data_IF_925712461270
#
_entry.id   IF_925712461270
#
_cell.length_a   1.000
_cell.length_b   1.000
_cell.length_c   1.000
_cell.angle_alpha   90.00
_cell.angle_beta   90.00
_cell.angle_gamma   90.00
#
_symmetry.space_group_name_H-M   'P 1'
#
loop_
_entity.id
_entity.type
_entity.pdbx_description
1 polymer ?
#
# COMPACT_ATOMS: atom_id res chain seq x y z
N UNK A 1 -13.24 22.87 -16.03
CA UNK A 1 -12.76 22.65 -15.06
C UNK A 1 -14.01 22.04 -14.10
N UNK A 2 -15.20 23.20 -14.02
CA UNK A 2 -15.52 23.08 -12.91
C UNK A 2 -16.68 21.67 -12.49
N UNK A 3 -16.73 21.10 -14.37
CA UNK A 3 -17.68 19.61 -14.49
C UNK A 3 -17.02 18.64 -13.76
N UNK A 4 -15.18 18.52 -13.41
CA UNK A 4 -15.00 17.56 -12.95
C UNK A 4 -14.70 17.63 -11.46
N UNK A 5 -14.57 19.29 -11.64
CA UNK A 5 -14.57 18.89 -9.84
C UNK A 5 -16.00 18.90 -9.23
N UNK A 6 -17.12 18.81 -9.76
CA UNK A 6 -18.34 18.27 -9.27
C UNK A 6 -18.76 17.03 -9.70
N UNK A 7 -17.90 15.97 -10.49
CA UNK A 7 -18.18 14.74 -10.41
C UNK A 7 -17.29 14.22 -9.16
N UNK A 8 -15.51 14.50 -8.59
CA UNK A 8 -14.94 14.15 -7.81
C UNK A 8 -15.75 14.76 -6.51
N UNK A 9 -16.53 15.99 -5.90
CA UNK A 9 -17.71 15.82 -4.74
C UNK A 9 -18.56 14.38 -4.77
N UNK A 10 -19.47 14.52 -5.95
CA UNK A 10 -20.42 13.64 -5.82
C UNK A 10 -19.85 11.81 -5.62
N UNK A 11 -18.64 11.61 -6.41
CA UNK A 11 -18.21 10.63 -5.73
C UNK A 11 -17.51 10.06 -4.68
N UNK A 12 -17.25 11.48 -3.60
CA UNK A 12 -17.25 11.15 -2.62
C UNK A 12 -18.52 11.58 -1.68
N UNK A 13 -19.44 11.21 -2.57
CA UNK A 13 -20.93 11.38 -1.69
C UNK A 13 -21.62 12.44 -1.44
N UNK A 14 -20.90 14.09 -1.69
CA UNK A 14 -21.21 15.00 -1.51
C UNK A 14 -22.31 15.77 -2.68
N UNK A 15 -23.38 16.72 -1.81
CA UNK A 15 -24.32 17.31 -2.94
C UNK A 15 -23.68 18.64 -3.37
N UNK A 16 -23.45 18.95 -4.44
CA UNK A 16 -23.13 19.92 -5.29
C UNK A 16 -24.62 21.05 -5.11
N UNK A 17 -24.25 22.18 -5.18
CA UNK A 17 -25.16 23.17 -5.17
C UNK A 17 -24.82 24.81 -5.72
N UNK A 18 -26.20 25.28 -5.91
CA UNK A 18 -25.76 26.58 -6.55
C UNK A 18 -24.51 27.78 -5.85
N UNK A 19 -24.55 28.69 -5.97
CA UNK A 19 -23.94 30.12 -5.17
C UNK A 19 -25.00 30.29 -4.49
N UNK A 20 -26.44 30.64 -4.92
CA UNK A 20 -27.71 31.15 -4.40
C UNK A 20 -27.97 30.29 -3.14
N UNK A 21 -27.68 28.82 -2.96
CA UNK A 21 -27.81 27.66 -1.75
C UNK A 21 -26.52 27.65 -0.90
N UNK A 22 -25.62 28.68 -1.03
CA UNK A 22 -24.58 28.08 -0.55
C UNK A 22 -24.22 28.25 0.86
N UNK A 23 -25.70 29.16 1.56
CA UNK A 23 -25.88 28.47 2.97
C UNK A 23 -26.06 26.72 2.95
N UNK A 24 -26.48 26.35 2.72
CA UNK A 24 -26.19 24.50 2.44
C UNK A 24 -25.03 23.81 2.77
N UNK A 25 -24.02 24.37 2.26
CA UNK A 25 -22.61 24.07 2.33
C UNK A 25 -21.41 23.99 2.58
N UNK A 26 -20.54 23.70 3.14
CA UNK A 26 -19.48 23.49 4.12
C UNK A 26 -18.05 24.24 3.10
N UNK A 27 -18.26 23.46 1.61
CA UNK A 27 -16.90 23.74 0.82
C UNK A 27 -17.26 25.05 -0.59
N UNK A 28 -16.58 25.63 -0.72
CA UNK A 28 -16.76 26.42 -2.32
C UNK A 28 -15.72 26.10 -3.25
N UNK A 29 -15.99 25.77 -4.40
CA UNK A 29 -15.18 25.60 -5.66
C UNK A 29 -15.42 26.74 -6.62
N UNK A 30 -14.52 27.48 -7.05
CA UNK A 30 -14.53 28.73 -7.78
C UNK A 30 -13.85 27.99 -9.11
N UNK A 31 -14.21 27.95 -10.68
CA UNK A 31 -13.52 27.50 -11.53
C UNK A 31 -14.34 28.57 -12.84
N UNK A 32 -13.64 29.71 -12.69
CA UNK A 32 -14.42 30.79 -13.37
C UNK A 32 -12.78 31.13 -14.17
N UNK A 33 -12.55 31.74 -15.45
CA UNK A 33 -11.31 31.76 -16.28
C UNK A 33 -11.37 32.94 -16.07
N UNK A 34 -11.98 34.18 -16.03
CA UNK A 34 -11.88 35.29 -15.74
C UNK A 34 -11.15 35.42 -14.05
N UNK A 35 -9.79 35.98 -13.82
CA UNK A 35 -9.28 36.27 -12.85
C UNK A 35 -9.89 37.02 -11.66
N UNK A 36 -10.50 37.93 -11.91
CA UNK A 36 -11.05 38.84 -10.93
C UNK A 36 -12.47 38.56 -10.33
N UNK A 37 -13.21 38.00 -11.64
CA UNK A 37 -14.48 37.08 -11.19
C UNK A 37 -14.15 36.05 -10.49
N UNK A 38 -12.88 35.55 -10.63
CA UNK A 38 -12.64 34.45 -9.91
C UNK A 38 -12.46 34.74 -8.27
N UNK A 39 -11.78 36.25 -8.13
CA UNK A 39 -11.38 36.49 -6.51
C UNK A 39 -12.34 36.75 -5.80
N UNK A 40 -13.05 38.04 -6.63
CA UNK A 40 -14.92 38.56 -6.33
C UNK A 40 -16.28 37.30 -5.75
N UNK A 41 -15.81 36.16 -6.53
CA UNK A 41 -16.66 35.14 -5.98
C UNK A 41 -16.19 34.20 -4.95
N UNK A 42 -14.55 33.64 -4.75
CA UNK A 42 -13.44 33.52 -3.82
C UNK A 42 -13.53 34.17 -2.46
N UNK A 43 -13.90 35.82 -2.55
CA UNK A 43 -14.12 36.31 -1.18
C UNK A 43 -15.70 36.30 -1.15
N UNK A 44 -16.23 36.26 -1.96
CA UNK A 44 -17.93 36.38 -1.50
C UNK A 44 -18.42 35.08 -0.34
N UNK A 45 -17.44 34.00 -0.95
CA UNK A 45 -17.68 32.67 -0.37
C UNK A 45 -16.87 32.66 0.98
N UNK A 46 -15.68 32.88 0.97
CA UNK A 46 -15.42 32.96 2.38
C UNK A 46 -15.95 33.71 3.58
N UNK A 47 -16.79 35.17 2.92
CA UNK A 47 -17.55 35.97 3.82
C UNK A 47 -18.67 35.38 4.15
N UNK A 48 -19.11 34.32 3.71
CA UNK A 48 -20.33 33.31 3.68
C UNK A 48 -19.39 31.95 4.66
N UNK A 49 -18.59 32.14 5.55
CA UNK A 49 -17.77 30.78 6.26
C UNK A 49 -17.82 29.77 5.84
N UNK A 50 -17.58 29.77 4.14
CA UNK A 50 -17.04 28.43 3.58
C UNK A 50 -15.45 28.27 3.18
N UNK A 51 -14.95 27.26 3.48
CA UNK A 51 -13.76 27.28 2.59
C UNK A 51 -13.90 27.19 1.61
N UNK A 52 -12.77 27.81 0.68
CA UNK A 52 -12.80 28.01 -1.13
C UNK A 52 -11.74 27.32 -1.60
N UNK A 53 -11.45 26.90 -2.59
CA UNK A 53 -10.53 26.02 -3.65
C UNK A 53 -10.99 26.90 -4.66
N UNK A 54 -10.16 27.36 -5.49
CA UNK A 54 -10.02 28.36 -6.78
C UNK A 54 -9.34 27.47 -7.46
N UNK A 55 -9.71 26.90 -8.73
CA UNK A 55 -9.03 26.25 -10.12
C UNK A 55 -7.91 27.33 -10.22
N UNK A 56 -6.90 26.84 -10.13
CA UNK A 56 -5.52 27.54 -11.33
C UNK A 56 -4.99 28.60 -10.08
N UNK A 57 -5.60 28.89 -9.27
CA UNK A 57 -5.14 30.15 -8.22
C UNK A 57 -4.87 29.71 -6.70
N UNK A 58 -4.22 29.04 -6.38
CA UNK A 58 -3.25 28.56 -5.59
C UNK A 58 -3.82 29.92 -4.10
N UNK A 59 -3.47 30.83 -4.32
CA UNK A 59 -2.88 31.66 -3.49
C UNK A 59 -4.38 32.57 -2.88
N UNK A 60 -5.68 32.12 -3.91
CA UNK A 60 -6.89 32.38 -3.73
C UNK A 60 -7.89 31.08 -2.41
N UNK A 61 -7.05 29.61 -2.57
CA UNK A 61 -7.36 28.66 -1.94
C UNK A 61 -7.37 28.68 -0.19
N UNK A 62 -8.07 27.94 0.31
CA UNK A 62 -8.30 27.95 1.62
C UNK A 62 -7.57 26.50 1.99
N UNK A 63 -7.61 25.56 0.75
CA UNK A 63 -7.16 24.03 0.83
C UNK A 63 -6.62 23.33 -0.34
N UNK A 64 -5.88 22.06 -0.35
CA UNK A 64 -6.16 22.24 -1.61
C UNK A 64 -6.22 20.14 -1.93
N UNK A 65 -6.91 20.07 -3.07
CA UNK A 65 -6.92 18.86 -3.81
C UNK A 65 -6.09 17.49 -3.61
N UNK A 66 -5.46 16.37 -2.81
CA UNK A 66 -4.83 15.43 -2.76
C UNK A 66 -5.13 14.66 -4.34
N UNK A 67 -3.66 14.23 -4.77
CA UNK A 67 -4.03 12.68 -5.44
C UNK A 67 -4.16 11.96 -4.59
N UNK A 68 -5.46 11.22 -5.15
CA UNK A 68 -6.11 9.74 -4.28
C UNK A 68 -6.56 8.42 -5.07
N UNK A 69 -5.79 7.67 -3.87
CA UNK A 69 -5.98 6.24 -4.51
C UNK A 69 -7.17 5.64 -3.54
N UNK A 70 -7.85 4.26 -3.93
CA UNK A 70 -8.75 3.86 -3.17
C UNK A 70 -8.72 2.46 -3.23
N UNK A 71 -8.48 1.39 -2.35
CA UNK A 71 -8.96 0.28 -2.61
C UNK A 71 -9.69 -0.26 -1.33
N UNK A 72 -11.50 -0.07 -2.08
CA UNK A 72 -12.39 -0.37 -1.64
C UNK A 72 -12.42 0.58 0.43
N UNK A 73 -12.36 0.37 1.52
CA UNK A 73 -12.06 0.86 2.59
C UNK A 73 -11.23 1.65 2.51
N UNK A 74 -10.39 1.47 1.87
CA UNK A 74 -8.91 2.16 2.43
C UNK A 74 -8.28 3.57 1.42
N UNK A 75 -8.24 4.27 1.94
CA UNK A 75 -8.17 5.48 0.83
C UNK A 75 -6.66 6.27 1.44
N UNK A 76 -5.75 6.45 0.13
CA UNK A 76 -4.37 7.34 0.83
C UNK A 76 -4.55 8.10 -0.19
N UNK A 77 -4.26 9.55 0.29
CA UNK A 77 -4.07 10.43 -0.32
C UNK A 77 -2.70 11.74 0.25
N UNK A 78 -1.92 11.60 -1.51
CA UNK A 78 -0.96 12.19 -1.43
C UNK A 78 -1.02 13.88 -1.80
N UNK A 79 -0.25 14.87 -1.16
CA UNK A 79 -0.03 15.96 -1.24
C UNK A 79 0.94 16.39 -1.10
N UNK A 80 1.11 17.10 -1.97
CA UNK A 80 2.67 18.17 -2.07
C UNK A 80 2.36 19.45 -1.46
N UNK A 81 1.28 20.35 -0.67
CA UNK A 81 1.36 21.07 -0.18
C UNK A 81 0.93 22.19 -1.09
N UNK A 82 0.72 22.03 -2.46
CA UNK A 82 0.95 22.83 -3.41
C UNK A 82 2.16 22.71 -4.17
N UNK A 83 3.35 22.44 -3.53
CA UNK A 83 4.34 22.51 -4.41
C UNK A 83 4.10 21.89 -5.94
N UNK A 84 3.76 20.64 -5.97
CA UNK A 84 3.22 20.26 -7.47
C UNK A 84 2.48 19.10 -7.74
N UNK A 85 1.26 19.56 -8.42
CA UNK A 85 0.32 18.44 -8.58
C UNK A 85 0.63 17.34 -9.85
N UNK A 86 1.77 17.07 -10.24
CA UNK A 86 2.05 16.25 -11.02
C UNK A 86 3.37 15.34 -10.30
N UNK A 87 3.67 15.63 -9.35
CA UNK A 87 4.80 14.94 -8.24
C UNK A 87 3.54 14.35 -7.09
N UNK A 88 2.77 14.60 -6.75
CA UNK A 88 1.71 13.79 -5.98
C UNK A 88 1.07 12.50 -7.34
N UNK A 89 0.70 12.86 -8.15
CA UNK A 89 0.25 12.37 -9.52
C UNK A 89 0.74 11.20 -9.64
N UNK A 90 2.51 11.46 -9.58
CA UNK A 90 3.49 10.05 -9.69
C UNK A 90 3.42 9.24 -8.86
N UNK A 91 3.49 9.80 -7.74
CA UNK A 91 3.73 9.34 -6.30
C UNK A 91 2.56 8.11 -6.02
N UNK A 92 1.18 8.42 -6.10
CA UNK A 92 0.35 7.87 -6.19
C UNK A 92 -0.31 6.94 -7.31
N UNK A 93 0.63 6.74 -8.58
CA UNK A 93 0.65 5.98 -9.60
C UNK A 93 1.61 4.90 -9.43
N UNK A 94 3.00 5.10 -8.50
CA UNK A 94 4.09 4.32 -7.69
C UNK A 94 3.49 3.70 -6.60
N UNK A 95 2.37 3.92 -6.02
CA UNK A 95 1.87 3.03 -4.46
C UNK A 95 0.60 2.75 -5.07
N UNK A 96 -0.30 2.92 -6.05
CA UNK A 96 -1.12 1.68 -6.47
C UNK A 96 -0.49 0.87 -7.28
N UNK A 97 0.91 0.47 -7.96
CA UNK A 97 1.39 -0.70 -8.54
C UNK A 97 1.63 -1.51 -7.24
N UNK A 98 2.10 -0.95 -5.49
CA UNK A 98 2.55 -1.55 -4.63
C UNK A 98 1.63 -2.04 -3.76
N UNK A 99 0.39 -1.33 -4.09
CA UNK A 99 -1.05 -1.63 -3.04
C UNK A 99 -1.81 -2.80 -3.90
N UNK A 100 -1.94 -4.07 -3.44
CA UNK A 100 -2.74 -4.98 -4.22
C UNK A 100 -4.15 -4.84 -3.98
N UNK A 101 -5.00 -5.22 -5.18
CA UNK A 101 -6.73 -4.70 -5.01
C UNK A 101 -7.07 -5.28 -3.25
N UNK A 102 -6.44 -6.94 -3.23
CA UNK A 102 -6.83 -7.53 -2.09
C UNK A 102 -6.63 -7.14 -0.61
N UNK A 103 -5.98 -5.56 -0.56
CA UNK A 103 -6.28 -5.32 0.29
C UNK A 103 -7.70 -4.55 0.91
N UNK A 104 -8.56 -3.98 0.16
CA UNK A 104 -9.75 -3.53 0.37
C UNK A 104 -10.48 -4.71 1.20
N UNK A 105 -10.38 -6.15 0.84
CA UNK A 105 -11.10 -7.42 0.99
C UNK A 105 -10.24 -7.48 2.75
N UNK A 106 -9.33 -7.70 2.82
CA UNK A 106 -8.58 -7.46 3.66
C UNK A 106 -8.64 -6.89 5.41
N UNK A 107 -9.38 -5.54 4.70
CA UNK A 107 -9.60 -4.05 5.50
C UNK A 107 -11.06 -4.69 6.01
N UNK A 108 -11.96 -5.00 4.97
CA UNK A 108 -13.10 -5.62 5.13
C UNK A 108 -13.23 -6.90 5.97
N UNK A 109 -12.55 -8.08 5.83
CA UNK A 109 -12.90 -9.01 6.52
C UNK A 109 -12.32 -9.16 8.61
N UNK A 110 -11.17 -7.91 8.07
CA UNK A 110 -10.34 -7.66 9.65
C UNK A 110 -11.68 -7.04 10.45
N UNK A 111 -12.48 -6.01 9.38
CA UNK A 111 -13.70 -5.05 10.11
C UNK A 111 -14.91 -6.16 10.65
N UNK A 112 -15.33 -6.82 9.61
CA UNK A 112 -16.20 -8.52 10.30
C UNK A 112 -15.76 -8.78 11.70
N UNK A 113 -14.43 -9.33 11.31
CA UNK A 113 -13.70 -10.25 12.52
C UNK A 113 -13.13 -8.72 14.24
N UNK A 114 -13.40 -8.06 14.13
CA UNK A 114 -13.41 -7.34 15.29
C UNK A 114 -14.02 -7.85 17.03
N UNK A 115 -15.66 -8.74 16.50
CA UNK A 115 -16.13 -8.93 17.46
C UNK A 115 -15.19 -10.28 18.22
N UNK A 116 -15.04 -11.02 17.29
CA UNK A 116 -14.02 -12.29 17.46
C UNK A 116 -13.08 -12.13 18.23
N UNK A 117 -11.99 -11.02 17.64
CA UNK A 117 -11.31 -10.62 18.13
C UNK A 117 -11.25 -9.97 19.51
N UNK A 118 -12.44 -9.92 19.75
CA UNK A 118 -12.41 -9.26 20.89
C UNK A 118 -12.57 -10.45 22.02
N UNK A 119 -13.56 -11.45 21.43
CA UNK A 119 -13.47 -12.65 22.34
C UNK A 119 -12.12 -13.66 22.59
N UNK A 120 -11.53 -13.69 21.53
CA UNK A 120 -9.87 -14.24 21.87
C UNK A 120 -9.03 -13.67 22.50
N UNK A 121 -9.10 -12.14 22.02
CA UNK A 121 -8.32 -11.85 23.08
C UNK A 121 -9.05 -10.27 23.98
N UNK A 122 -9.39 -11.13 25.21
CA UNK A 122 -10.14 -10.01 25.74
C UNK A 122 -9.28 -8.76 26.33
N UNK A 123 -8.14 -8.91 26.61
CA UNK A 123 -7.37 -7.81 26.75
C UNK A 123 -6.76 -7.03 25.70
N UNK A 124 -6.34 -5.88 25.58
CA UNK A 124 -6.16 -5.00 24.43
C UNK A 124 -5.15 -4.84 24.19
N UNK A 125 -3.93 -5.20 24.86
CA UNK A 125 -2.58 -5.59 24.74
C UNK A 125 -2.45 -6.53 24.18
N UNK A 126 -3.03 -7.90 24.44
CA UNK A 126 -2.62 -8.79 23.83
C UNK A 126 -3.07 -8.70 22.15
N UNK A 127 -4.74 -8.40 22.16
CA UNK A 127 -5.08 -8.06 20.85
C UNK A 127 -4.09 -7.16 19.67
N UNK A 128 -3.68 -6.66 20.39
CA UNK A 128 -2.85 -5.23 19.25
C UNK A 128 -1.41 -6.14 19.35
N UNK A 129 -1.08 -6.16 19.98
CA UNK A 129 0.48 -7.38 19.49
C UNK A 129 0.18 -8.86 18.61
N UNK A 130 -1.23 -9.42 18.53
CA UNK A 130 -1.52 -10.03 18.05
C UNK A 130 -1.49 -9.58 16.72
N UNK A 131 -2.63 -8.86 16.53
CA UNK A 131 -2.56 -7.65 15.04
C UNK A 131 -1.77 -7.52 14.29
N UNK A 132 -0.48 -6.52 15.12
CA UNK A 132 0.68 -5.67 15.32
C UNK A 132 1.53 -6.88 13.78
N UNK A 133 1.34 -8.11 15.03
CA UNK A 133 2.12 -9.84 14.51
C UNK A 133 1.92 -10.05 13.29
N UNK A 134 0.36 -10.06 13.59
CA UNK A 134 -0.35 -10.42 11.83
C UNK A 134 0.04 -9.83 10.62
N UNK A 135 -0.11 -8.14 10.85
CA UNK A 135 0.10 -7.13 10.07
C UNK A 135 1.36 -6.86 9.85
N UNK A 136 2.43 -7.25 10.27
CA UNK A 136 4.18 -7.17 9.96
C UNK A 136 4.45 -8.19 8.65
N UNK A 137 5.24 -7.51 7.98
CA UNK A 137 5.45 -7.81 6.99
C UNK A 137 6.04 -9.40 7.34
N UNK A 138 5.85 -10.49 6.17
CA UNK A 138 6.18 -11.97 6.37
C UNK A 138 4.55 -12.25 7.90
N UNK A 139 3.63 -11.52 7.94
CA UNK A 139 3.33 -11.94 8.54
C UNK A 139 1.88 -12.58 7.81
N UNK A 140 0.99 -13.03 9.04
CA UNK A 140 -0.14 -13.87 8.40
C UNK A 140 -1.15 -13.03 7.38
N UNK A 141 -1.24 -12.18 7.90
CA UNK A 141 -2.09 -11.58 7.72
C UNK A 141 -1.33 -9.81 6.51
N UNK A 142 -0.06 -10.37 6.54
CA UNK A 142 1.04 -9.15 5.62
C UNK A 142 -0.10 -8.68 4.30
N UNK A 143 -0.54 -7.08 4.88
CA UNK A 143 -0.92 -6.43 3.63
C UNK A 143 -0.61 -6.03 2.07
N UNK A 144 0.75 -6.62 2.05
CA UNK A 144 1.01 -6.97 0.51
C UNK A 144 0.96 -8.18 0.12
N UNK A 145 0.65 -9.10 0.88
CA UNK A 145 -0.08 -10.43 0.57
C UNK A 145 -1.08 -10.43 -0.14
N UNK A 146 -1.56 -11.04 -1.41
CA UNK A 146 -2.55 -11.26 -2.10
C UNK A 146 -3.80 -12.14 -1.58
N UNK A 147 -3.01 -13.10 -0.76
CA UNK A 147 -3.54 -14.08 0.11
C UNK A 147 -4.28 -13.28 1.28
N UNK A 148 -3.66 -12.82 2.22
CA UNK A 148 -4.07 -11.98 3.23
C UNK A 148 -5.45 -12.10 3.71
N UNK A 149 -6.29 -11.59 2.98
CA UNK A 149 -7.73 -11.59 3.34
C UNK A 149 -8.72 -12.80 3.50
N UNK A 150 -7.70 -14.13 3.06
CA UNK A 150 -8.46 -15.36 3.01
C UNK A 150 -8.39 -16.09 4.48
N UNK A 151 -6.77 -16.03 4.98
CA UNK A 151 -6.39 -16.23 6.39
C UNK A 151 -7.09 -15.21 7.54
N UNK A 152 -8.25 -14.70 7.24
CA UNK A 152 -8.56 -14.02 8.44
C UNK A 152 -8.93 -14.66 9.30
N UNK A 153 -10.24 -15.72 9.02
CA UNK A 153 -10.87 -16.42 9.52
C UNK A 153 -9.64 -17.26 10.60
N UNK A 154 -8.69 -18.14 9.74
CA UNK A 154 -8.29 -18.94 10.15
C UNK A 154 -6.99 -18.63 11.23
N UNK A 155 -6.29 -17.66 11.08
CA UNK A 155 -5.55 -16.85 11.97
C UNK A 155 -6.90 -16.42 13.09
N UNK A 156 -8.07 -16.14 13.27
CA UNK A 156 -8.55 -15.45 14.14
C UNK A 156 -8.76 -16.85 15.04
N UNK A 157 -9.02 -18.48 14.62
CA UNK A 157 -9.59 -19.52 15.04
C UNK A 157 -8.43 -19.78 15.47
N UNK A 158 -6.84 -19.27 15.51
CA UNK A 158 -5.57 -19.75 15.91
C UNK A 158 -5.05 -21.17 14.82
N UNK A 159 -5.97 -21.13 13.65
CA UNK A 159 -5.72 -22.66 12.56
C UNK A 159 -4.46 -22.13 11.41
N UNK A 160 -4.26 -20.76 11.65
CA UNK A 160 -3.35 -20.65 10.37
C UNK A 160 -1.84 -21.45 10.95
N UNK A 161 -2.33 -22.34 10.06
CA UNK A 161 -0.70 -22.83 9.75
C UNK A 161 0.06 -21.62 9.03
N UNK A 162 1.02 -21.18 10.01
CA UNK A 162 2.34 -20.71 8.97
C UNK A 162 2.72 -22.53 8.67
N UNK A 163 2.77 -22.49 7.50
CA UNK A 163 4.13 -22.95 6.95
C UNK A 163 5.09 -22.07 7.07
N UNK A 164 5.97 -22.45 8.21
CA UNK A 164 7.25 -21.74 8.89
C UNK A 164 8.44 -22.45 7.95
N UNK A 165 7.75 -22.97 6.97
CA UNK A 165 8.55 -23.81 5.85
C UNK A 165 7.59 -22.35 4.43
N UNK A 166 7.84 -21.52 4.41
CA UNK A 166 7.43 -21.48 3.33
C UNK A 166 9.01 -21.09 2.24
N UNK A 167 8.56 -21.37 0.97
CA UNK A 167 9.66 -21.55 -0.04
C UNK A 167 8.74 -19.79 -0.84
N UNK A 168 9.68 -18.90 -0.85
CA UNK A 168 9.91 -17.73 -1.78
C UNK A 168 10.86 -17.41 -2.69
N UNK A 169 10.19 -17.51 -4.17
CA UNK A 169 11.44 -17.20 -5.26
C UNK A 169 11.26 -15.95 -5.39
N UNK A 170 12.54 -15.31 -5.63
CA UNK A 170 12.87 -14.31 -6.03
C UNK A 170 13.36 -13.78 -7.29
N UNK A 171 13.06 -13.45 -8.63
CA UNK A 171 13.73 -13.13 -9.44
C UNK A 171 14.42 -12.06 -9.74
N UNK A 172 15.84 -12.02 -9.34
CA UNK A 172 16.69 -10.93 -9.47
C UNK A 172 16.81 -10.71 -10.91
N UNK A 173 16.69 -8.79 -11.05
CA UNK A 173 16.59 -8.11 -12.51
C UNK A 173 18.31 -7.58 -12.84
N UNK A 174 19.21 -7.66 -11.86
CA UNK A 174 20.95 -7.77 -11.76
C UNK A 174 21.51 -8.00 -10.73
N UNK A 175 22.92 -7.45 -10.76
CA UNK A 175 23.81 -8.10 -9.35
C UNK A 175 23.90 -7.24 -8.64
N UNK A 176 22.79 -6.02 -8.80
CA UNK A 176 23.07 -4.54 -8.04
C UNK A 176 21.91 -4.97 -6.47
N UNK A 177 22.53 -5.37 -5.66
CA UNK A 177 21.87 -5.21 -4.12
C UNK A 177 20.47 -3.70 -3.83
N UNK A 178 21.43 -2.75 -4.89
CA UNK A 178 20.07 -1.46 -4.65
C UNK A 178 19.06 -1.88 -5.69
N UNK A 179 19.19 -2.52 -6.82
CA UNK A 179 17.88 -3.23 -7.28
C UNK A 179 17.10 -4.00 -7.10
N UNK A 180 17.30 -4.59 -5.85
CA UNK A 180 16.54 -5.24 -4.43
C UNK A 180 15.36 -4.28 -4.38
N UNK A 181 13.60 -4.63 -4.52
CA UNK A 181 12.61 -3.87 -3.84
C UNK A 181 12.79 -4.17 -2.61
N UNK A 182 12.23 -3.17 -2.08
CA UNK A 182 11.98 -3.04 -0.63
C UNK A 182 11.47 -4.58 0.48
N UNK A 183 10.48 -4.97 -0.49
CA UNK A 183 9.83 -6.37 -0.66
C UNK A 183 11.20 -7.65 -0.53
N UNK A 184 11.96 -7.27 -1.45
CA UNK A 184 13.02 -8.52 -1.13
C UNK A 184 14.04 -8.55 -0.88
N UNK A 185 14.80 -7.40 -0.76
CA UNK A 185 15.54 -7.18 0.58
C UNK A 185 14.88 -7.29 1.98
N UNK A 186 13.45 -7.24 2.61
CA UNK A 186 12.85 -7.53 3.35
C UNK A 186 12.97 -8.65 3.86
N UNK A 187 12.72 -9.63 2.91
CA UNK A 187 12.54 -11.21 2.93
C UNK A 187 13.44 -11.74 3.02
N UNK A 188 14.73 -11.91 2.45
CA UNK A 188 16.00 -12.07 2.38
C UNK A 188 16.29 -11.43 3.57
N UNK A 189 16.38 -9.80 4.60
CA UNK A 189 16.93 -10.17 5.94
C UNK A 189 16.10 -10.60 7.06
N UNK A 190 14.91 -11.77 6.77
CA UNK A 190 14.71 -12.15 7.40
C UNK A 190 14.13 -13.67 7.18
N UNK A 191 14.94 -14.42 6.33
CA UNK A 191 14.83 -15.55 5.52
C UNK A 191 15.76 -16.75 6.40
N UNK A 192 15.37 -17.59 6.78
CA UNK A 192 16.16 -18.55 7.47
C UNK A 192 16.54 -19.36 6.75
N UNK A 193 16.72 -19.63 5.51
CA UNK A 193 17.48 -20.26 4.11
C UNK A 193 17.87 -19.29 3.52
N UNK A 194 18.41 -19.25 2.92
CA UNK A 194 19.46 -18.87 1.13
C UNK A 194 19.17 -19.79 0.33
N UNK A 195 18.63 -20.48 -0.50
CA UNK A 195 19.24 -20.85 -1.79
C UNK A 195 19.18 -20.02 -2.70
N UNK A 196 21.05 -20.52 -3.68
CA UNK A 196 20.83 -19.40 -4.72
C UNK A 196 21.98 -20.55 -5.45
N UNK A 197 21.49 -19.80 -6.84
CA UNK A 197 22.64 -20.28 -8.10
C UNK A 197 24.28 -20.16 -7.52
N UNK A 198 25.24 -20.48 -8.05
CA UNK A 198 26.96 -20.30 -7.61
C UNK A 198 27.53 -18.89 -8.15
N UNK A 199 26.85 -18.45 -9.37
CA UNK A 199 26.81 -16.81 -10.15
C UNK A 199 26.34 -16.19 -9.14
N UNK A 200 25.31 -16.02 -7.71
CA UNK A 200 24.94 -15.12 -7.52
C UNK A 200 25.66 -14.08 -7.08
N UNK A 201 25.41 -12.61 -6.87
CA UNK A 201 26.47 -11.81 -6.31
C UNK A 201 26.42 -11.94 -4.65
N UNK A 202 27.41 -11.84 -4.08
CA UNK A 202 27.86 -12.05 -2.84
C UNK A 202 27.21 -10.59 -1.95
N UNK A 203 27.01 -9.62 -2.53
CA UNK A 203 26.92 -8.21 -2.02
C UNK A 203 25.20 -8.26 -2.02
N UNK A 204 24.80 -8.96 -2.80
CA UNK A 204 22.93 -9.77 -2.40
C UNK A 204 22.86 -10.81 -1.68
N UNK A 205 24.05 -11.20 -1.38
CA UNK A 205 23.77 -12.67 0.20
C UNK A 205 24.21 -12.30 1.43
N UNK A 206 24.56 -11.23 1.35
CA UNK A 206 25.29 -10.12 2.59
C UNK A 206 23.79 -9.61 2.74
N UNK A 207 22.68 -9.12 2.49
CA UNK A 207 21.42 -8.49 2.82
C UNK A 207 20.74 -9.64 4.04
N UNK A 208 21.01 -10.58 3.45
CA UNK A 208 20.33 -11.88 4.32
C UNK A 208 20.65 -11.66 5.80
N UNK A 209 20.10 -12.06 6.55
CA UNK A 209 20.48 -12.29 8.20
C UNK A 209 21.89 -12.80 8.42
N UNK A 210 22.35 -12.64 9.36
CA UNK A 210 24.50 -13.25 9.59
C UNK A 210 24.25 -14.85 9.64
N UNK A 211 23.52 -15.33 10.76
CA UNK A 211 23.07 -16.61 10.88
C UNK A 211 21.78 -16.97 9.83
N UNK A 212 21.68 -16.58 8.57
CA UNK A 212 20.41 -17.38 7.74
C UNK A 212 21.87 -18.59 6.94
N UNK A 213 21.42 -19.49 7.30
CA UNK A 213 21.71 -20.75 6.16
C UNK A 213 21.42 -20.73 4.94
N UNK A 214 22.98 -20.97 4.00
CA UNK A 214 23.21 -20.62 2.22
C UNK A 214 23.77 -21.47 1.91
N UNK A 215 22.78 -21.67 1.18
CA UNK A 215 22.47 -23.34 -0.21
C UNK A 215 23.02 -23.06 -1.47
N UNK A 216 24.13 -23.41 -2.14
CA UNK A 216 24.01 -23.56 -3.78
C UNK A 216 23.81 -24.35 -4.26
N UNK A 217 22.35 -24.07 -5.06
CA UNK A 217 22.26 -25.00 -6.16
C UNK A 217 22.93 -25.73 -7.23
N UNK A 218 23.34 -26.94 -6.91
CA UNK A 218 24.01 -27.92 -7.81
C UNK A 218 23.31 -28.17 -9.33
N UNK A 219 23.95 -27.78 -10.54
CA UNK A 219 24.25 -27.46 -11.97
C UNK A 219 23.32 -29.12 -12.76
N UNK A 220 21.68 -29.06 -12.48
CA UNK A 220 21.20 -30.38 -13.65
C UNK A 220 19.73 -29.98 -13.43
N UNK A 221 18.94 -30.00 -14.88
CA UNK A 221 17.48 -30.16 -14.78
C UNK A 221 17.33 -31.35 -14.17
N UNK A 222 16.83 -31.26 -12.69
CA UNK A 222 16.23 -32.44 -11.81
C UNK A 222 14.81 -32.18 -10.88
N UNK A 223 14.18 -31.58 -11.15
CA UNK A 223 13.47 -32.53 -10.64
C UNK A 223 12.87 -32.81 -9.02
N UNK A 224 13.19 -32.34 -8.39
CA UNK A 224 13.26 -32.04 -6.96
C UNK A 224 13.51 -30.78 -6.15
N UNK A 225 12.58 -29.98 -5.82
CA UNK A 225 13.04 -28.76 -4.83
C UNK A 225 13.51 -28.94 -3.89
N UNK A 226 14.96 -28.08 -3.85
CA UNK A 226 15.54 -28.27 -2.11
C UNK A 226 14.63 -27.34 -0.75
N UNK A 227 14.32 -28.56 -0.33
CA UNK A 227 13.73 -28.29 0.97
C UNK A 227 12.42 -28.38 1.32
N UNK A 228 11.74 -29.23 0.88
CA UNK A 228 10.86 -29.83 1.79
C UNK A 228 10.70 -30.49 3.13
N UNK A 229 11.08 -29.24 4.02
CA UNK A 229 11.54 -29.81 5.43
C UNK A 229 10.75 -28.27 6.34
N UNK A 230 10.42 -28.58 7.30
CA UNK A 230 9.79 -27.95 9.29
C UNK A 230 11.00 -26.77 9.17
N UNK A 231 11.38 -26.19 7.81
CA UNK A 231 12.58 -25.83 8.24
C UNK A 231 12.05 -23.87 7.92
N UNK A 232 12.46 -22.70 8.85
CA UNK A 232 11.97 -21.91 8.61
C UNK A 232 12.18 -20.97 7.00
N UNK A 233 11.99 -19.82 6.96
CA UNK A 233 11.53 -18.96 5.93
C UNK A 233 12.26 -19.27 4.67
N UNK A 234 12.59 -20.08 3.55
CA UNK A 234 12.97 -20.44 2.48
C UNK A 234 13.51 -18.97 1.56
N UNK A 235 14.58 -18.48 1.00
CA UNK A 235 14.46 -17.80 -0.36
C UNK A 235 14.83 -18.37 -0.99
N UNK A 236 14.65 -18.62 -2.27
CA UNK A 236 15.25 -18.86 -3.49
C UNK A 236 15.69 -17.84 -4.59
N UNK A 237 16.61 -17.63 -4.80
CA UNK A 237 17.18 -16.54 -5.41
C UNK A 237 17.27 -16.93 -6.90
N UNK A 238 16.89 -16.40 -8.28
CA UNK A 238 16.81 -17.16 -9.15
C UNK A 238 17.42 -15.45 -10.23
N UNK A 239 18.62 -16.08 -11.00
CA UNK A 239 18.50 -14.59 -12.28
C UNK A 239 17.36 -14.73 -13.20
N UNK A 240 16.61 -13.91 -13.53
CA UNK A 240 15.82 -13.29 -14.24
C UNK A 240 16.65 -13.84 -15.45
N UNK A 241 16.43 -14.91 -16.83
CA UNK A 241 17.30 -15.03 -17.94
C UNK A 241 17.03 -13.45 -18.60
N UNK A 242 17.80 -13.32 -19.29
CA UNK A 242 18.28 -12.34 -20.46
C UNK A 242 17.03 -12.48 -21.28
N UNK A 243 16.32 -12.32 -21.70
CA UNK A 243 15.26 -12.30 -23.08
C UNK A 243 16.15 -12.14 -23.97
N UNK A 244 15.60 -13.16 -24.52
CA UNK A 244 16.55 -13.68 -25.85
C UNK A 244 15.92 -13.14 -27.50
#
# INVERSE_FOLDING_TARGET
MAEAKRRLVERAGGTCVSEAEAHQARLGFVALDDGREAEAAALRLKRQGLLVNVADRPELCDFTLPSVLERGPITVAVATGGASAGLAKQLRLALERILPASLGALASRLGDARQGMRDRWPDGGERRRALDAALASGGVLDPLDAGSANRVEDWLKGQDKRDGAGVVEILLRSADPDDLTLRQARLLGTADYVVHPRDISEAILVRARADAERVALEDGPSGDDPVSGDHGLTVVLRMKPADA
#
